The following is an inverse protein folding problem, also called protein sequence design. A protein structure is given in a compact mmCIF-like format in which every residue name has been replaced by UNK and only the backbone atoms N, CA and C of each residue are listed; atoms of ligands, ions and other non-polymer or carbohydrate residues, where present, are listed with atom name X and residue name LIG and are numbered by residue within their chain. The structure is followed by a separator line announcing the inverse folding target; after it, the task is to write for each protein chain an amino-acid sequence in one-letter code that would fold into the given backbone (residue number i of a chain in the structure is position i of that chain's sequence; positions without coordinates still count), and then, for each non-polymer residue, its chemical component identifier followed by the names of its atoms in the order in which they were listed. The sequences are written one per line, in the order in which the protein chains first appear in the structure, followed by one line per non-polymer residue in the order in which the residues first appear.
data_IF_276032486288
#
_entry.id   IF_276032486288
#
_cell.length_a   1.000
_cell.length_b   1.000
_cell.length_c   1.000
_cell.angle_alpha   90.00
_cell.angle_beta   90.00
_cell.angle_gamma   90.00
#
_symmetry.space_group_name_H-M   'P 1'
#
loop_
_entity.id
_entity.type
_entity.pdbx_description
1 polymer ?
#
# COMPACT_ATOMS: atom_id res chain seq x y z
N UNK A 1 2.37 -25.40 45.10
CA UNK A 1 2.28 -24.72 46.48
C UNK A 1 3.08 -23.39 45.51
N UNK A 2 4.85 -23.45 45.48
CA UNK A 2 4.98 -21.64 44.99
C UNK A 2 4.56 -21.08 43.69
N UNK A 3 3.85 -21.83 43.01
CA UNK A 3 3.73 -21.46 41.77
C UNK A 3 1.80 -21.11 41.90
N UNK A 4 1.09 -21.73 43.00
CA UNK A 4 -0.16 -21.24 43.54
C UNK A 4 -0.63 -20.16 44.43
N UNK A 5 0.68 -20.11 45.17
CA UNK A 5 0.84 -18.76 45.99
C UNK A 5 0.94 -17.66 45.20
N UNK A 6 1.99 -17.55 44.31
CA UNK A 6 1.98 -16.48 43.43
C UNK A 6 0.41 -16.07 42.44
N UNK A 7 -0.49 -17.21 41.98
CA UNK A 7 -1.51 -16.96 41.58
C UNK A 7 -2.53 -16.10 42.31
N UNK A 8 -2.08 -16.38 43.43
CA UNK A 8 -3.31 -16.02 44.35
C UNK A 8 -3.14 -14.52 44.82
N UNK A 9 -1.37 -14.26 44.84
CA UNK A 9 -1.33 -12.73 45.30
C UNK A 9 -1.89 -12.37 44.21
N UNK A 10 -1.06 -12.52 42.94
CA UNK A 10 -1.28 -12.04 41.42
C UNK A 10 -3.20 -11.72 41.42
N UNK A 11 -4.23 -12.70 41.32
CA UNK A 11 -5.44 -12.09 41.78
C UNK A 11 -5.75 -10.79 42.92
N UNK A 12 -5.07 -11.09 44.02
CA UNK A 12 -5.30 -10.31 45.04
C UNK A 12 -5.06 -8.85 44.44
N UNK A 13 -3.70 -8.70 43.72
CA UNK A 13 -3.35 -7.48 43.12
C UNK A 13 -3.72 -6.93 41.67
N UNK A 14 -4.53 -7.81 41.05
CA UNK A 14 -4.73 -7.54 39.38
C UNK A 14 -4.98 -6.30 39.18
N UNK A 15 -6.34 -5.80 39.88
CA UNK A 15 -6.86 -3.92 39.61
C UNK A 15 -5.95 -3.54 39.91
N UNK A 16 -5.40 -2.96 40.85
CA UNK A 16 -4.35 -2.41 41.71
C UNK A 16 -3.06 -2.47 40.44
N UNK A 17 -2.51 -3.65 39.99
CA UNK A 17 -1.59 -3.64 38.82
C UNK A 17 -2.30 -3.05 37.77
N UNK A 18 -3.11 -3.31 37.11
CA UNK A 18 -3.95 -3.17 35.85
C UNK A 18 -4.24 -1.32 35.33
N UNK A 19 -5.00 -0.75 37.05
CA UNK A 19 -4.71 0.71 37.25
C UNK A 19 -3.21 1.31 36.85
N UNK A 20 -2.38 0.84 37.65
CA UNK A 20 -0.95 1.23 37.76
C UNK A 20 -0.33 0.78 36.34
N UNK A 21 -0.52 -0.12 35.55
CA UNK A 21 -0.04 0.06 34.17
C UNK A 21 -1.01 1.19 33.05
N UNK A 22 -2.36 1.42 33.71
CA UNK A 22 -2.88 2.15 33.07
C UNK A 22 -2.70 3.78 33.14
N UNK A 23 -2.51 4.04 34.35
CA UNK A 23 -2.03 5.54 34.89
C UNK A 23 -0.50 6.04 34.19
N UNK A 24 0.33 4.36 33.93
CA UNK A 24 1.77 4.76 33.69
C UNK A 24 1.54 4.69 32.31
N UNK A 25 0.65 4.63 31.57
CA UNK A 25 0.38 4.10 30.26
C UNK A 25 0.39 5.55 29.56
N UNK A 26 1.33 6.53 28.81
CA UNK A 26 0.70 7.68 27.91
C UNK A 26 0.92 7.21 26.15
N UNK A 27 0.48 6.07 26.26
CA UNK A 27 0.82 5.80 24.83
C UNK A 27 -0.75 5.79 24.29
N UNK A 28 -1.47 6.81 23.43
CA UNK A 28 -2.64 7.39 23.25
C UNK A 28 -2.82 5.75 22.47
N UNK A 29 -4.29 5.39 23.03
CA UNK A 29 -4.86 3.81 22.21
C UNK A 29 -4.87 3.98 20.68
N UNK A 30 -5.27 5.29 20.29
CA UNK A 30 -5.25 5.28 18.59
C UNK A 30 -3.84 4.68 18.07
N UNK A 31 -2.60 5.17 18.44
CA UNK A 31 -1.33 5.38 17.74
C UNK A 31 -0.64 3.97 18.25
N UNK A 32 -1.47 3.34 19.31
CA UNK A 32 -1.46 2.00 19.72
C UNK A 32 -1.85 0.84 18.63
N UNK A 33 -2.90 1.19 18.52
CA UNK A 33 -3.63 0.10 17.58
C UNK A 33 -3.48 0.27 16.19
N UNK A 34 -2.59 1.34 15.77
CA UNK A 34 -2.47 1.74 13.79
C UNK A 34 -1.12 0.89 14.59
N UNK A 35 -0.16 1.03 15.21
CA UNK A 35 1.03 0.96 15.06
C UNK A 35 1.53 -0.47 14.86
N UNK A 36 0.26 -1.35 15.87
CA UNK A 36 -0.26 -2.73 15.54
C UNK A 36 -0.93 -3.70 14.60
N UNK A 37 -1.57 -2.74 13.44
CA UNK A 37 -2.04 -2.97 12.94
C UNK A 37 -1.67 -3.71 11.14
N UNK A 38 -1.72 -4.43 11.13
CA UNK A 38 -1.44 -4.60 9.73
C UNK A 38 -1.31 -4.07 8.72
N UNK A 39 -0.03 -4.14 7.67
CA UNK A 39 -0.22 -4.09 6.30
C UNK A 39 -1.72 -4.44 5.35
N UNK A 40 -1.74 -3.03 4.86
CA UNK A 40 -3.26 -3.82 4.17
C UNK A 40 -2.90 -3.39 2.92
N UNK A 41 -4.08 -3.90 1.13
CA UNK A 41 -3.51 -3.65 0.54
C UNK A 41 -4.22 -2.12 -0.05
N UNK A 42 -3.33 -1.53 -0.78
CA UNK A 42 -3.72 -0.32 -0.75
C UNK A 42 -3.92 0.47 -2.97
N UNK A 43 -3.96 1.04 -3.41
CA UNK A 43 -3.96 1.20 -4.48
C UNK A 43 -3.68 2.74 -4.33
N UNK A 44 -2.82 3.10 -5.15
CA UNK A 44 -3.03 4.57 -6.06
C UNK A 44 -3.50 4.71 -7.32
N UNK A 45 -4.15 5.78 -7.47
CA UNK A 45 -4.49 6.17 -8.79
C UNK A 45 -4.01 7.49 -9.45
N UNK A 46 -3.76 6.74 -10.77
CA UNK A 46 -2.97 8.22 -11.59
C UNK A 46 -4.05 8.98 -11.89
N UNK A 47 -5.74 8.67 -11.69
CA UNK A 47 -6.41 9.27 -12.47
C UNK A 47 -7.04 9.44 -13.86
N UNK A 48 -6.51 7.93 -14.49
CA UNK A 48 -6.64 7.85 -15.87
C UNK A 48 -7.58 6.50 -16.23
N UNK A 49 -9.02 6.61 -16.97
CA UNK A 49 -9.71 5.56 -17.16
C UNK A 49 -9.44 5.57 -18.44
N UNK A 50 -9.42 3.77 -18.87
CA UNK A 50 -9.54 2.63 -19.91
C UNK A 50 -10.44 2.25 -20.28
N UNK A 51 -10.61 2.53 -21.71
CA UNK A 51 -12.05 2.17 -22.16
C UNK A 51 -12.14 0.75 -21.96
N UNK A 52 -13.64 0.49 -22.16
CA UNK A 52 -13.44 -1.45 -22.72
C UNK A 52 -13.29 -1.51 -24.16
N UNK A 53 -13.12 -2.85 -24.47
CA UNK A 53 -12.51 -3.22 -25.38
C UNK A 53 -13.66 -3.37 -27.04
N UNK A 54 -14.80 -3.03 -26.16
CA UNK A 54 -15.88 -2.86 -27.20
C UNK A 54 -16.21 -1.22 -27.46
N UNK A 55 -15.56 -0.06 -26.77
CA UNK A 55 -15.51 0.89 -26.41
C UNK A 55 -15.13 1.72 -28.19
N UNK A 56 -14.86 2.73 -27.88
CA UNK A 56 -14.81 3.83 -28.98
C UNK A 56 -13.35 4.04 -29.44
N UNK A 57 -12.80 3.86 -28.32
CA UNK A 57 -11.19 4.05 -27.96
C UNK A 57 -10.31 2.71 -28.61
N UNK A 58 -9.42 3.21 -29.50
CA UNK A 58 -8.55 1.96 -30.02
C UNK A 58 -7.45 1.69 -28.95
N UNK A 59 -7.38 0.01 -29.12
CA UNK A 59 -6.23 -0.01 -27.85
C UNK A 59 -4.79 0.27 -28.16
N UNK A 60 -4.52 1.09 -29.39
CA UNK A 60 -3.40 1.41 -29.38
C UNK A 60 -3.53 2.89 -28.43
N UNK A 61 -4.46 3.64 -28.37
CA UNK A 61 -4.93 4.71 -27.80
C UNK A 61 -4.76 4.53 -26.10
N UNK A 62 -5.36 3.14 -25.82
CA UNK A 62 -5.61 2.54 -24.14
C UNK A 62 -3.97 2.09 -24.04
N UNK A 63 -3.23 1.72 -24.86
CA UNK A 63 -1.93 1.32 -24.46
C UNK A 63 -0.96 2.93 -24.40
N UNK A 64 -1.04 3.60 -25.07
CA UNK A 64 -0.24 5.41 -25.49
C UNK A 64 -0.82 6.05 -23.65
N UNK A 65 -2.04 6.15 -23.55
CA UNK A 65 -2.23 6.73 -22.08
C UNK A 65 -1.94 6.17 -20.82
N UNK A 66 -1.90 4.48 -21.05
CA UNK A 66 -0.83 3.92 -19.84
C UNK A 66 0.77 4.48 -19.93
N UNK A 67 1.58 4.34 -21.13
CA UNK A 67 2.40 4.60 -21.33
C UNK A 67 2.60 5.83 -20.61
N UNK A 68 1.84 7.33 -21.18
CA UNK A 68 2.24 8.56 -20.79
C UNK A 68 1.78 9.00 -19.63
N UNK A 69 0.73 8.35 -19.20
CA UNK A 69 0.89 8.52 -17.48
C UNK A 69 1.84 7.97 -16.69
N UNK A 70 2.27 6.67 -17.14
CA UNK A 70 3.43 6.49 -16.45
C UNK A 70 4.60 6.73 -17.00
N UNK A 71 4.94 7.88 -17.36
CA UNK A 71 5.94 8.38 -18.13
C UNK A 71 6.79 7.84 -18.72
N UNK A 72 6.27 6.48 -19.08
CA UNK A 72 7.68 5.35 -20.10
C UNK A 72 7.84 5.93 -21.20
N UNK A 73 8.61 5.72 -22.31
CA UNK A 73 9.23 5.87 -23.77
C UNK A 73 8.43 4.80 -24.80
N UNK A 74 8.30 5.12 -25.53
CA UNK A 74 7.85 4.40 -26.79
C UNK A 74 8.54 3.31 -27.14
N UNK A 75 7.98 2.01 -27.30
CA UNK A 75 8.89 0.71 -27.25
C UNK A 75 8.95 0.21 -25.90
N UNK A 76 9.03 0.78 -24.54
CA UNK A 76 9.44 0.04 -23.48
C UNK A 76 7.80 -0.19 -22.76
N UNK A 77 8.32 -1.51 -22.74
CA UNK A 77 7.65 -2.66 -22.41
C UNK A 77 5.93 -3.22 -22.79
N UNK A 78 6.33 -2.83 -24.26
CA UNK A 78 4.57 -2.37 -25.07
C UNK A 78 4.59 -4.37 -25.34
N UNK A 79 4.79 -4.90 -25.00
CA UNK A 79 4.20 -6.64 -24.53
C UNK A 79 3.57 -6.93 -23.19
N UNK A 80 3.86 -5.92 -22.64
CA UNK A 80 3.25 -6.18 -20.99
C UNK A 80 1.98 -5.14 -21.15
N UNK A 81 2.39 -4.07 -21.79
CA UNK A 81 1.47 -3.17 -21.51
C UNK A 81 0.09 -3.67 -22.61
N UNK A 82 0.22 -4.43 -23.94
CA UNK A 82 -0.37 -4.63 -24.74
C UNK A 82 -1.45 -5.84 -24.05
N UNK A 83 -0.23 -6.69 -22.78
CA UNK A 83 -1.05 -7.52 -22.38
C UNK A 83 -2.52 -7.22 -21.11
N UNK A 84 -1.65 -6.23 -20.48
CA UNK A 84 -2.33 -5.39 -19.74
C UNK A 84 -3.78 -4.83 -20.36
N UNK A 85 -3.65 -4.08 -21.39
CA UNK A 85 -4.91 -4.08 -22.39
C UNK A 85 -5.91 -4.79 -22.44
N UNK A 86 -5.15 -6.14 -23.23
CA UNK A 86 -5.69 -6.96 -23.95
C UNK A 86 -6.49 -8.14 -22.94
N UNK A 87 -5.96 -7.97 -21.84
CA UNK A 87 -6.94 -8.98 -20.66
C UNK A 87 -7.71 -8.13 -19.99
N UNK A 88 -7.63 -6.50 -19.65
CA UNK A 88 -8.45 -6.15 -19.23
C UNK A 88 -9.72 -5.50 -19.93
N UNK A 89 -10.80 -6.47 -20.39
CA UNK A 89 -12.13 -6.85 -21.16
C UNK A 89 -12.99 -5.29 -20.95
N UNK A 90 -13.24 -5.41 -19.77
CA UNK A 90 -14.12 -4.64 -19.55
C UNK A 90 -13.42 -3.09 -18.92
N UNK A 91 -12.78 -2.82 -19.33
CA UNK A 91 -11.39 -1.66 -19.24
C UNK A 91 -11.85 -1.00 -17.32
N UNK A 92 -11.59 0.16 -17.19
CA UNK A 92 -11.64 0.58 -15.87
C UNK A 92 -10.60 1.64 -15.65
N UNK A 93 -10.25 1.48 -14.25
CA UNK A 93 -9.02 2.84 -13.82
C UNK A 93 -7.82 2.20 -13.54
N UNK A 94 -6.90 2.96 -14.32
CA UNK A 94 -5.51 2.41 -14.24
C UNK A 94 -4.97 2.30 -12.60
N UNK A 95 -4.46 1.58 -12.55
CA UNK A 95 -4.10 1.34 -10.50
C UNK A 95 -2.61 1.11 -10.42
N UNK A 96 -2.42 1.91 -9.23
CA UNK A 96 -0.91 1.45 -9.00
C UNK A 96 -0.98 0.42 -7.38
N UNK A 97 -0.63 -1.18 -6.91
CA UNK A 97 -1.28 -1.61 -6.00
C UNK A 97 -0.20 -1.51 -5.42
N UNK A 98 -0.22 -1.50 -4.09
CA UNK A 98 1.04 -1.58 -2.63
C UNK A 98 0.39 -1.89 -1.80
N UNK A 99 1.37 -2.07 -0.23
CA UNK A 99 0.79 -2.20 0.39
C UNK A 99 1.45 -1.28 1.52
N UNK A 100 0.83 -1.43 2.62
CA UNK A 100 1.18 0.26 3.30
C UNK A 100 0.41 -0.07 4.88
N UNK A 101 0.89 0.02 5.81
CA UNK A 101 0.21 0.71 7.41
C UNK A 101 -0.76 2.25 7.47
N UNK A 102 -1.41 1.79 8.10
CA UNK A 102 -2.15 3.11 7.83
C UNK A 102 -1.84 4.57 8.61
N UNK A 103 -0.88 4.00 9.50
CA UNK A 103 0.57 4.91 10.12
C UNK A 103 0.95 5.46 9.26
N UNK A 104 1.70 4.76 7.68
CA UNK A 104 2.25 5.70 7.33
C UNK A 104 1.59 6.49 6.11
N UNK A 105 0.11 6.41 5.79
CA UNK A 105 -0.28 7.28 5.16
C UNK A 105 -1.53 8.43 5.60
N UNK A 106 -1.00 8.53 7.22
CA UNK A 106 -1.90 9.54 7.83
C UNK A 106 -0.52 10.59 8.39
N UNK A 107 -0.78 12.17 8.01
CA UNK A 107 -0.30 12.99 8.52
C UNK A 107 -0.76 13.39 9.85
N UNK A 108 0.07 14.28 11.08
CA UNK A 108 -0.38 14.37 11.97
C UNK A 108 -0.42 15.81 11.65
N UNK A 109 -0.22 16.66 10.81
CA UNK A 109 -0.40 17.87 10.42
C UNK A 109 -2.09 17.95 9.75
N UNK A 110 -2.88 18.68 10.53
CA UNK A 110 -4.32 18.86 9.95
C UNK A 110 -4.17 19.96 8.52
N UNK A 111 -3.18 20.37 8.50
CA UNK A 111 -3.02 21.50 7.38
C UNK A 111 -2.55 21.72 6.06
N UNK A 112 -1.21 20.14 6.10
CA UNK A 112 -0.76 19.46 5.17
C UNK A 112 -0.43 18.01 4.87
N UNK A 113 -1.42 17.40 3.93
CA UNK A 113 -0.93 16.44 3.14
C UNK A 113 1.06 15.99 2.51
N UNK A 114 0.80 14.98 2.23
CA UNK A 114 1.80 14.27 1.43
C UNK A 114 1.92 15.39 0.49
N UNK A 115 3.30 15.56 -0.12
CA UNK A 115 3.23 16.26 -1.67
C UNK A 115 3.62 15.79 -2.86
N UNK A 116 4.28 14.50 -2.36
CA UNK A 116 4.39 13.46 -3.31
C UNK A 116 4.12 12.26 -3.02
N UNK A 117 4.00 11.31 -3.98
CA UNK A 117 4.27 9.64 -3.55
C UNK A 117 4.91 8.83 -5.03
N UNK A 118 6.18 8.11 -4.36
CA UNK A 118 7.13 7.30 -5.76
C UNK A 118 6.59 5.73 -5.29
N UNK A 119 6.42 5.80 -6.54
CA UNK A 119 6.54 4.00 -6.87
C UNK A 119 7.82 3.68 -7.26
N UNK A 120 8.38 2.38 -6.91
CA UNK A 120 9.76 2.17 -7.21
C UNK A 120 9.78 0.49 -7.37
N UNK A 121 10.57 -0.17 -7.92
CA UNK A 121 10.89 -1.43 -8.40
C UNK A 121 9.63 -2.07 -8.99
N UNK A 122 9.71 -3.23 -9.08
CA UNK A 122 8.71 -4.13 -9.74
C UNK A 122 7.05 -4.19 -9.10
N UNK A 123 6.85 -2.86 -9.43
CA UNK A 123 5.53 -2.40 -9.50
C UNK A 123 4.74 -2.84 -10.01
N UNK A 124 3.16 -3.46 -8.93
CA UNK A 124 2.22 -4.11 -9.54
C UNK A 124 1.03 -2.64 -10.23
N UNK A 125 0.72 -2.86 -11.58
CA UNK A 125 -0.35 -2.09 -11.98
C UNK A 125 -1.43 -2.79 -12.80
N UNK A 126 -2.84 -2.26 -11.91
CA UNK A 126 -3.48 -2.87 -12.99
C UNK A 126 -4.51 -1.97 -13.70
N UNK A 127 -4.91 -2.41 -14.46
CA UNK A 127 -6.53 -2.00 -14.98
C UNK A 127 -7.77 -2.98 -14.35
N UNK A 128 -8.18 -1.91 -13.24
CA UNK A 128 -9.37 -2.53 -13.02
C UNK A 128 -11.17 -1.66 -12.90
N UNK A 129 -11.78 -2.93 -13.05
CA UNK A 129 -12.78 -1.92 -12.82
C UNK A 129 -13.86 -2.56 -11.54
N UNK A 130 -13.87 -2.04 -10.70
CA UNK A 130 -14.48 -1.94 -9.43
C UNK A 130 -15.90 -1.88 -9.27
N UNK A 131 -17.08 -1.65 -10.61
CA UNK A 131 -18.75 -1.70 -10.89
C UNK A 131 -18.72 -3.14 -11.41
N UNK A 132 -18.19 -3.52 -12.43
CA UNK A 132 -18.41 -5.16 -12.99
C UNK A 132 -17.47 -6.14 -12.41
N UNK A 133 -16.52 -5.62 -11.62
CA UNK A 133 -15.84 -6.80 -11.15
C UNK A 133 -15.00 -7.71 -11.63
N UNK A 134 -13.94 -6.70 -12.04
CA UNK A 134 -12.73 -7.10 -13.43
C UNK A 134 -11.60 -6.53 -13.44
N UNK A 135 -10.72 -7.24 -14.04
CA UNK A 135 -9.15 -6.26 -14.61
C UNK A 135 -8.43 -7.50 -14.75
N UNK A 136 -6.90 -6.66 -14.89
CA UNK A 136 -6.20 -7.18 -15.01
C UNK A 136 -4.92 -6.58 -14.57
N UNK A 137 -3.65 -7.08 -14.00
CA UNK A 137 -2.39 -7.02 -13.49
C UNK A 137 -1.34 -7.14 -14.42
N UNK A 138 -0.24 -6.48 -14.27
CA UNK A 138 1.32 -6.94 -14.54
C UNK A 138 1.97 -6.27 -13.60
N UNK A 139 3.50 -6.84 -13.63
CA UNK A 139 4.35 -6.22 -12.57
C UNK A 139 5.40 -5.54 -13.36
N UNK A 140 5.88 -4.61 -13.45
CA UNK A 140 6.14 -3.73 -14.18
C UNK A 140 7.69 -2.60 -13.35
N UNK A 141 8.43 -3.00 -13.89
CA UNK A 141 9.88 -2.23 -13.94
C UNK A 141 9.61 -1.09 -13.87
N UNK A 142 9.41 -0.19 -12.85
CA UNK A 142 9.02 1.14 -12.45
C UNK A 142 10.05 2.12 -11.80
N UNK A 143 10.49 3.68 -11.90
CA UNK A 143 10.39 4.44 -10.70
C UNK A 143 9.70 5.71 -11.22
N UNK A 144 8.36 6.13 -10.36
CA UNK A 144 7.81 7.35 -10.91
C UNK A 144 7.02 7.73 -9.87
N UNK A 145 7.22 9.31 -9.88
CA UNK A 145 6.81 9.91 -8.85
C UNK A 145 5.53 10.68 -9.40
N UNK A 146 4.60 10.62 -8.60
CA UNK A 146 2.96 11.80 -8.67
C UNK A 146 3.26 12.50 -7.54
N UNK A 147 2.61 13.86 -7.99
CA UNK A 147 1.87 14.54 -6.85
C UNK A 147 0.70 13.59 -6.14
N UNK A 148 0.89 13.56 -4.66
CA UNK A 148 -0.20 13.33 -3.63
C UNK A 148 -1.37 13.88 -3.96
N UNK A 149 -2.31 13.28 -4.06
CA UNK A 149 -3.76 13.53 -3.73
C UNK A 149 -4.57 12.66 -3.22
N UNK A 150 -4.76 13.13 -2.21
CA UNK A 150 -5.45 12.17 -0.77
C UNK A 150 -6.55 11.58 -1.65
N UNK A 151 -7.52 12.08 -2.32
CA UNK A 151 -8.91 11.21 -2.97
C UNK A 151 -8.30 10.27 -4.16
N UNK A 152 -7.22 10.44 -4.10
CA UNK A 152 -6.54 9.13 -5.33
C UNK A 152 -6.32 7.83 -4.22
N UNK A 153 -6.34 7.87 -3.38
CA UNK A 153 -5.77 7.08 -2.59
C UNK A 153 -6.66 5.96 -2.18
N UNK A 154 -6.91 4.51 -2.26
CA UNK A 154 -8.02 3.54 -1.40
C UNK A 154 -6.91 2.30 -1.34
N UNK A 155 -8.34 2.21 -0.03
CA UNK A 155 -8.38 0.76 0.20
C UNK A 155 -9.04 -0.35 -0.31
N UNK A 156 -8.53 -1.27 -0.85
CA UNK A 156 -8.81 -1.88 -2.30
C UNK A 156 -9.96 -2.78 -1.68
N UNK A 157 -10.28 -3.29 -0.56
CA UNK A 157 -11.20 -3.76 0.40
C UNK A 157 -12.26 -2.62 0.56
N UNK A 158 -12.39 -1.13 0.21
CA UNK A 158 -13.52 -0.69 0.84
C UNK A 158 -14.17 -0.30 -0.99
N UNK A 159 -13.89 -0.44 -1.65
CA UNK A 159 -14.68 -0.18 -3.28
C UNK A 159 -15.31 -1.44 -3.33
N UNK A 160 -16.44 -0.85 -4.22
CA UNK A 160 -17.71 -1.88 -4.22
C UNK A 160 -17.06 -3.32 -4.50
N UNK A 161 -16.29 -3.74 -5.78
CA UNK A 161 -15.54 -5.11 -5.81
C UNK A 161 -14.14 -4.70 -5.64
N UNK A 162 -13.39 -5.78 -4.57
CA UNK A 162 -12.24 -5.19 -4.03
C UNK A 162 -11.34 -6.31 -5.34
N UNK A 163 -10.01 -5.33 -5.77
CA UNK A 163 -9.34 -6.32 -7.04
C UNK A 163 -8.91 -7.62 -6.22
N UNK A 164 -8.06 -7.22 -5.29
CA UNK A 164 -7.07 -7.92 -4.42
C UNK A 164 -8.13 -9.57 -4.08
N UNK A 165 -9.16 -9.21 -3.39
CA UNK A 165 -9.71 -10.23 -2.44
C UNK A 165 -11.19 -10.58 -3.52
N UNK A 166 -11.76 -9.81 -3.48
CA UNK A 166 -13.16 -10.13 -4.70
C UNK A 166 -12.79 -11.01 -5.89
N UNK A 167 -12.45 -10.09 -7.03
CA UNK A 167 -11.93 -10.35 -8.04
C UNK A 167 -10.95 -11.06 -8.31
N UNK A 168 -9.70 -11.57 -7.96
CA UNK A 168 -8.89 -12.49 -7.93
C UNK A 168 -8.74 -13.38 -7.28
N UNK A 169 -8.84 -13.36 -5.75
CA UNK A 169 -8.58 -13.96 -4.50
C UNK A 169 -7.20 -14.01 -4.55
N UNK A 170 -6.71 -12.77 -4.23
CA UNK A 170 -5.03 -12.75 -3.90
C UNK A 170 -4.61 -12.60 -2.26
N UNK A 171 -4.12 -13.60 -2.07
CA UNK A 171 -3.29 -12.99 -1.01
C UNK A 171 -2.53 -12.16 -0.08
N UNK A 172 -1.86 -11.62 0.92
CA UNK A 172 -1.42 -10.72 0.93
C UNK A 172 -0.71 -9.67 0.36
N UNK A 173 0.68 -10.86 -0.16
CA UNK A 173 2.20 -10.24 -0.61
C UNK A 173 2.07 -10.07 -1.51
N UNK A 174 0.67 -10.13 -2.80
CA UNK A 174 0.65 -10.34 -4.04
C UNK A 174 1.51 -8.55 -4.72
N UNK A 175 1.44 -7.90 -3.73
CA UNK A 175 2.21 -6.47 -4.29
C UNK A 175 2.92 -6.00 -3.34
N UNK A 176 3.91 -7.17 -2.75
CA UNK A 176 5.28 -6.97 -1.88
C UNK A 176 6.37 -6.38 -2.76
N UNK A 177 6.42 -6.73 -3.86
CA UNK A 177 7.16 -6.49 -5.25
C UNK A 177 7.34 -4.51 -5.29
N UNK A 178 5.33 -3.69 -5.40
CA UNK A 178 5.67 -2.44 -5.31
C UNK A 178 6.72 -1.96 -3.88
N UNK A 179 7.79 -1.53 -4.23
CA UNK A 179 8.13 -0.20 -3.10
C UNK A 179 7.58 1.16 -3.20
N UNK A 180 7.37 1.81 -2.21
CA UNK A 180 6.65 3.38 -2.12
C UNK A 180 7.08 4.14 -1.10
N UNK A 181 7.33 5.37 -1.46
CA UNK A 181 7.39 6.13 -0.21
C UNK A 181 7.08 7.95 -0.76
N UNK A 182 6.69 8.31 0.40
CA UNK A 182 5.85 9.78 0.29
C UNK A 182 7.13 10.83 0.46
N UNK A 183 6.16 12.09 -0.16
CA UNK A 183 7.41 13.23 -0.34
C UNK A 183 7.43 13.63 1.04
N UNK A 184 7.24 13.43 2.09
CA UNK A 184 7.30 14.08 4.02
C UNK A 184 8.09 12.30 4.30
N UNK A 185 9.48 13.61 4.74
CA UNK A 185 9.86 12.92 6.00
C UNK A 185 9.42 12.28 7.27
N UNK A 186 8.94 11.30 7.05
CA UNK A 186 8.21 10.96 8.78
C UNK A 186 8.91 11.70 10.02
N UNK A 187 8.80 12.74 10.85
CA UNK A 187 9.49 12.68 11.84
C UNK A 187 9.82 11.54 12.89
N UNK A 188 10.94 10.35 12.45
CA UNK A 188 11.02 9.34 13.82
C UNK A 188 11.51 8.23 13.28
N UNK A 189 11.39 8.32 11.63
CA UNK A 189 12.06 7.18 10.78
C UNK A 189 13.89 7.24 10.61
N UNK A 190 14.19 7.08 11.86
CA UNK A 190 16.02 6.43 11.58
C UNK A 190 16.09 5.13 11.32
N UNK A 191 16.02 4.72 10.53
CA UNK A 191 16.21 3.01 10.19
C UNK A 191 17.59 2.70 10.63
N UNK A 192 17.17 2.24 11.87
CA UNK A 192 18.48 1.41 11.66
C UNK A 192 19.10 0.75 10.89
N UNK A 193 20.48 1.29 10.04
CA UNK A 193 21.08 0.30 9.30
C UNK A 193 21.26 -0.68 10.31
N UNK A 194 20.35 -1.97 9.91
CA UNK A 194 21.18 -3.61 10.02
C UNK A 194 21.82 -3.73 9.20
N UNK A 195 23.04 -3.58 8.90
CA UNK A 195 24.30 -3.99 7.88
C UNK A 195 25.47 -3.01 8.32
N UNK A 196 26.25 -2.61 9.15
CA UNK A 196 27.57 -2.45 9.04
C UNK A 196 27.71 -2.57 10.46
N UNK A 197 28.02 -3.54 10.88
CA UNK A 197 28.84 -3.60 12.35
C UNK A 197 29.31 -5.09 12.41
N UNK A 198 29.09 -5.76 11.64
CA UNK A 198 30.00 -7.26 12.14
C UNK A 198 31.65 -7.48 11.09
N UNK A 199 32.12 -6.15 11.08
CA UNK A 199 33.54 -6.41 9.92
C UNK A 199 34.51 -5.60 10.90
N UNK A 200 34.53 -5.03 12.22
CA UNK A 200 35.24 -4.12 13.11
C UNK A 200 35.64 -4.67 14.72
N UNK A 201 35.57 -6.42 14.73
CA UNK A 201 35.94 -7.32 16.30
C UNK A 201 36.76 -8.03 15.61
N UNK A 202 37.51 -8.09 14.60
CA UNK A 202 38.45 -9.28 14.70
C UNK A 202 39.61 -8.13 13.92
N UNK A 203 40.40 -7.62 14.90
CA UNK A 203 42.12 -7.64 14.32
C UNK A 203 42.30 -6.70 15.88
#
# INVERSE_FOLDING_TARGET
MVIEGRQEEFGKYYNEITELIRQRNDTDPINSLIKNSSAINIFYSPGIEIEEHIGRESRAMSCYKIRRTLKLKKGQFDTLIEELVNNATYGGELRIYFNAGFNELVTNDNGNDFRTIRFHGDAIVAVANSFNGSGYHISLPLDITFPFVRDRLFVDSQVRYSYATEVCGMYRDWCDSTSWETGYKTVGNTGRNRQKEKTLLTN
#
